data_IF_681449237247
#
_entry.id   IF_681449237247
#
_cell.length_a   1.000
_cell.length_b   1.000
_cell.length_c   1.000
_cell.angle_alpha   90.00
_cell.angle_beta   90.00
_cell.angle_gamma   90.00
#
_symmetry.space_group_name_H-M   'P 1'
#
loop_
_entity.id
_entity.type
_entity.pdbx_description
1 polymer ?
#
# COMPACT_ATOMS: atom_id res chain seq x y z
N UNK A 1 -8.15 -4.15 14.03
CA UNK A 1 -7.39 -3.83 12.60
C UNK A 1 -8.89 -3.70 11.58
N UNK A 2 -9.45 -2.69 12.10
CA UNK A 2 -10.59 -1.91 10.70
C UNK A 2 -10.79 -0.63 10.76
N UNK A 3 -9.55 0.22 11.12
CA UNK A 3 -9.91 1.35 11.14
C UNK A 3 -8.92 1.86 9.89
N UNK A 4 -8.58 1.08 9.04
CA UNK A 4 -7.85 1.37 8.09
C UNK A 4 -8.63 1.07 6.88
N UNK A 5 -9.53 0.13 6.60
CA UNK A 5 -10.60 -0.07 5.65
C UNK A 5 -11.56 1.20 5.59
N UNK A 6 -11.72 1.56 6.79
CA UNK A 6 -12.58 2.86 7.25
C UNK A 6 -11.88 4.07 6.54
N UNK A 7 -11.11 4.32 6.51
CA UNK A 7 -10.23 5.24 5.96
C UNK A 7 -10.14 5.71 4.60
N UNK A 8 -9.89 4.39 3.71
CA UNK A 8 -9.85 4.13 2.66
C UNK A 8 -10.68 4.60 1.73
N UNK A 9 -12.26 4.21 2.18
CA UNK A 9 -13.34 4.09 1.39
C UNK A 9 -13.50 5.84 1.81
N UNK A 10 -13.47 6.18 2.74
CA UNK A 10 -14.08 8.11 3.05
C UNK A 10 -12.29 8.78 2.31
N UNK A 11 -11.44 8.17 1.88
CA UNK A 11 -10.55 9.08 0.90
C UNK A 11 -10.99 9.02 -0.25
N UNK A 12 -11.04 7.57 -0.91
CA UNK A 12 -11.96 7.46 -2.28
C UNK A 12 -13.13 8.23 -2.75
N UNK A 13 -13.66 8.72 -1.18
CA UNK A 13 -15.49 9.08 -1.60
C UNK A 13 -14.90 10.52 -1.86
N UNK A 14 -14.29 11.59 -0.93
CA UNK A 14 -13.72 12.61 -1.10
C UNK A 14 -12.80 12.93 -2.69
N UNK A 15 -12.30 11.96 -2.80
CA UNK A 15 -11.44 11.86 -4.34
C UNK A 15 -12.35 12.27 -5.08
N UNK A 16 -13.69 11.36 -5.43
CA UNK A 16 -14.51 11.18 -6.44
C UNK A 16 -15.35 12.26 -6.41
N UNK A 17 -15.41 12.91 -5.31
CA UNK A 17 -15.90 13.91 -5.07
C UNK A 17 -15.41 15.12 -5.65
N UNK A 18 -14.24 15.23 -5.64
CA UNK A 18 -13.43 16.06 -5.84
C UNK A 18 -13.46 16.48 -7.37
N UNK A 19 -13.05 15.47 -8.03
CA UNK A 19 -12.84 14.93 -9.49
C UNK A 19 -14.44 15.00 -10.29
N UNK A 20 -15.42 14.66 -9.77
CA UNK A 20 -16.81 14.19 -10.50
C UNK A 20 -17.66 15.50 -10.02
N UNK A 21 -17.86 16.41 -10.80
CA UNK A 21 -18.90 17.33 -10.78
C UNK A 21 -20.28 16.71 -11.19
N UNK A 22 -21.38 16.89 -10.30
CA UNK A 22 -22.46 17.38 -10.46
C UNK A 22 -23.06 15.93 -10.35
N UNK A 23 -22.23 14.59 -9.57
CA UNK A 23 -22.93 13.59 -9.12
C UNK A 23 -24.54 13.89 -8.44
N UNK A 24 -25.35 13.26 -8.08
CA UNK A 24 -26.75 13.77 -8.13
C UNK A 24 -26.98 12.29 -6.43
N UNK A 25 -26.19 11.61 -6.43
CA UNK A 25 -26.49 10.68 -5.55
C UNK A 25 -24.92 9.63 -5.14
N UNK A 26 -24.75 9.28 -4.29
CA UNK A 26 -23.90 8.18 -3.39
C UNK A 26 -23.66 7.37 -4.59
N UNK A 27 -25.08 6.82 -5.45
CA UNK A 27 -24.93 5.43 -6.50
C UNK A 27 -24.16 5.88 -7.21
N UNK A 28 -24.90 7.36 -7.83
CA UNK A 28 -24.06 8.32 -9.05
C UNK A 28 -22.56 8.58 -8.98
N UNK A 29 -21.85 8.94 -7.99
CA UNK A 29 -21.04 8.81 -7.06
C UNK A 29 -19.75 7.71 -7.48
N UNK A 30 -20.92 6.53 -7.71
CA UNK A 30 -19.69 5.03 -7.42
C UNK A 30 -20.14 4.66 -8.69
N UNK A 31 -20.90 5.05 -9.51
CA UNK A 31 -21.15 5.03 -11.29
C UNK A 31 -20.20 5.16 -12.15
N UNK A 32 -18.67 4.54 -12.64
CA UNK A 32 -18.17 5.01 -13.73
C UNK A 32 -18.35 3.99 -15.02
N UNK A 33 -18.49 5.05 -15.84
CA UNK A 33 -18.80 4.17 -17.35
C UNK A 33 -20.10 3.94 -17.44
N UNK A 34 -21.50 4.20 -16.93
CA UNK A 34 -22.28 3.74 -17.09
C UNK A 34 -22.24 1.94 -16.09
N UNK A 35 -20.81 1.77 -15.48
CA UNK A 35 -21.10 0.28 -14.29
C UNK A 35 -21.01 1.05 -12.55
N UNK A 36 -22.04 0.39 -11.82
CA UNK A 36 -22.04 0.93 -10.57
C UNK A 36 -20.72 -0.10 -10.37
N UNK A 37 -20.03 0.30 -8.98
CA UNK A 37 -19.23 -0.25 -8.16
C UNK A 37 -19.57 -0.38 -6.69
N UNK A 38 -19.46 -1.51 -5.59
CA UNK A 38 -19.80 -1.25 -4.71
C UNK A 38 -18.90 -0.73 -3.47
N UNK A 39 -17.89 0.04 -4.00
CA UNK A 39 -17.18 0.37 -2.92
C UNK A 39 -16.73 1.63 -3.86
N UNK A 40 -16.11 2.74 -2.66
CA UNK A 40 -15.91 4.21 -3.31
C UNK A 40 -14.28 3.93 -3.89
N UNK A 41 -13.74 3.11 -3.26
CA UNK A 41 -12.23 2.80 -3.96
C UNK A 41 -12.08 2.38 -5.29
N UNK A 42 -13.22 0.83 -5.32
CA UNK A 42 -13.13 0.17 -6.44
C UNK A 42 -13.81 1.09 -7.56
N UNK A 43 -14.82 2.32 -7.44
CA UNK A 43 -15.02 3.70 -8.41
C UNK A 43 -13.99 4.42 -8.13
N UNK A 44 -13.61 5.10 -7.41
CA UNK A 44 -12.18 5.64 -7.62
C UNK A 44 -11.03 5.15 -8.30
N UNK A 45 -10.53 3.54 -8.29
CA UNK A 45 -10.08 3.02 -9.09
C UNK A 45 -10.25 3.20 -10.57
N UNK A 46 -11.45 2.80 -10.95
CA UNK A 46 -12.02 2.46 -12.35
C UNK A 46 -12.35 3.65 -13.33
N UNK A 47 -12.12 5.13 -11.87
CA UNK A 47 -11.95 6.35 -12.57
C UNK A 47 -10.58 6.78 -12.95
N UNK A 48 -9.25 5.92 -12.83
CA UNK A 48 -8.49 6.34 -12.85
C UNK A 48 -7.74 7.21 -11.77
N UNK A 49 -8.87 7.66 -10.77
CA UNK A 49 -8.09 8.73 -9.86
C UNK A 49 -6.90 7.98 -8.32
N UNK A 50 -7.79 6.69 -8.28
CA UNK A 50 -6.95 5.56 -7.19
C UNK A 50 -6.06 4.59 -8.12
N UNK A 51 -4.68 4.62 -8.04
CA UNK A 51 -3.65 3.62 -8.55
C UNK A 51 -3.80 2.07 -7.50
N UNK A 52 -4.31 1.19 -8.35
CA UNK A 52 -3.42 -0.24 -6.73
C UNK A 52 -2.31 0.04 -6.77
N UNK A 53 -2.20 -0.68 -5.54
CA UNK A 53 -0.73 -0.69 -4.87
C UNK A 53 0.31 -1.31 -5.94
N UNK A 54 0.34 -1.20 -7.56
CA UNK A 54 0.92 -1.42 -8.26
C UNK A 54 2.40 -0.56 -8.52
N UNK A 55 1.94 0.76 -8.28
CA UNK A 55 3.12 1.37 -8.51
C UNK A 55 4.01 1.69 -7.41
N UNK A 56 3.60 1.31 -6.19
CA UNK A 56 4.63 0.76 -5.27
C UNK A 56 5.10 -0.50 -5.01
N UNK A 57 4.53 -1.33 -5.83
CA UNK A 57 5.47 -2.64 -5.86
C UNK A 57 6.01 -2.62 -7.34
N UNK A 58 5.91 -1.94 -7.94
CA UNK A 58 7.05 -1.70 -9.36
C UNK A 58 7.94 -1.06 -8.76
N UNK A 59 8.06 0.05 -7.92
CA UNK A 59 9.54 0.86 -7.07
C UNK A 59 9.63 -0.21 -5.83
N UNK A 60 9.26 -1.31 -5.82
CA UNK A 60 9.69 -2.00 -4.50
C UNK A 60 10.05 -3.29 -5.53
N UNK A 61 9.68 -3.65 -6.45
CA UNK A 61 10.97 -4.96 -7.59
C UNK A 61 11.87 -4.21 -8.15
N UNK A 62 12.10 -2.98 -8.09
CA UNK A 62 13.69 -1.90 -8.67
C UNK A 62 14.56 -2.06 -7.26
N UNK A 63 14.28 -2.43 -6.07
CA UNK A 63 14.92 -1.45 -5.03
C UNK A 63 15.87 -2.90 -4.68
N UNK A 64 15.96 -4.43 -4.34
CA UNK A 64 16.56 -5.31 -4.14
C UNK A 64 17.90 -5.81 -4.86
N UNK A 65 17.95 -5.24 -6.42
CA UNK A 65 18.95 -5.21 -7.22
C UNK A 65 19.69 -4.17 -6.69
N UNK A 66 19.84 -3.43 -5.92
CA UNK A 66 20.81 -2.72 -5.75
C UNK A 66 21.45 -3.23 -4.01
N UNK A 67 21.16 -4.53 -3.57
CA UNK A 67 21.80 -5.07 -2.48
C UNK A 67 22.04 -4.02 -1.56
N UNK A 68 20.51 -3.49 -0.94
CA UNK A 68 20.59 -2.24 0.46
C UNK A 68 19.18 -2.88 0.92
N UNK A 69 19.16 -4.04 1.59
CA UNK A 69 18.06 -4.70 2.67
C UNK A 69 17.62 -3.23 3.82
N UNK A 70 17.99 -2.68 4.39
CA UNK A 70 18.02 -2.00 5.43
C UNK A 70 16.95 -0.87 4.13
N UNK A 71 17.80 -0.01 3.20
CA UNK A 71 17.42 1.04 2.76
C UNK A 71 16.00 0.69 2.21
N UNK A 72 15.54 -0.86 1.99
CA UNK A 72 14.38 -1.01 1.66
C UNK A 72 12.91 -1.15 1.86
N UNK A 73 13.81 -1.47 3.82
CA UNK A 73 13.04 -1.21 5.19
C UNK A 73 12.99 0.31 5.47
N UNK A 74 13.83 1.38 5.06
CA UNK A 74 13.45 2.68 5.07
C UNK A 74 12.51 3.02 4.21
N UNK A 75 12.54 2.85 3.07
CA UNK A 75 11.04 3.09 2.07
C UNK A 75 10.06 2.30 2.21
N UNK A 76 10.20 1.28 2.37
CA UNK A 76 8.73 0.50 3.19
C UNK A 76 8.02 1.32 4.39
N UNK A 77 9.21 1.54 5.48
CA UNK A 77 8.77 2.73 6.61
C UNK A 77 7.87 3.64 5.61
N UNK A 78 8.56 4.10 5.26
CA UNK A 78 8.00 5.28 4.84
C UNK A 78 6.70 5.77 3.48
N UNK A 79 6.65 4.51 2.94
CA UNK A 79 5.77 4.14 2.38
C UNK A 79 4.06 3.63 3.27
N UNK A 80 4.66 3.53 3.95
CA UNK A 80 3.52 3.13 5.54
C UNK A 80 3.49 4.40 6.18
N UNK A 81 3.84 5.29 6.43
CA UNK A 81 3.87 6.36 6.86
C UNK A 81 3.62 7.22 6.13
N UNK A 82 3.65 7.73 5.17
CA UNK A 82 2.98 9.19 3.95
C UNK A 82 2.59 8.51 2.94
N UNK A 83 2.31 7.11 2.72
CA UNK A 83 1.29 6.87 1.70
C UNK A 83 0.16 6.21 2.23
N UNK A 84 -1.04 6.16 1.23
CA UNK A 84 -1.94 5.47 1.48
C UNK A 84 -2.26 4.48 0.52
N UNK A 85 -1.25 2.96 1.28
CA UNK A 85 -1.38 2.05 0.52
C UNK A 85 -2.58 1.35 0.85
N UNK A 86 -2.77 0.57 -0.10
CA UNK A 86 -4.42 -0.15 0.22
C UNK A 86 -4.57 -1.27 0.67
N UNK A 87 -3.36 -1.66 0.78
CA UNK A 87 -2.94 -3.06 1.62
C UNK A 87 -2.14 -3.32 1.74
N UNK A 88 -1.05 -2.74 2.68
CA UNK A 88 0.42 -2.72 3.42
C UNK A 88 0.48 -4.58 3.76
N UNK A 89 -0.44 -5.04 4.26
CA UNK A 89 -0.30 -6.71 4.77
C UNK A 89 0.35 -7.51 2.91
N UNK A 90 -0.42 -7.25 2.20
CA UNK A 90 -0.45 -7.75 0.82
C UNK A 90 1.35 -7.34 0.44
N UNK A 91 1.75 -6.24 0.59
CA UNK A 91 3.02 -5.42 0.10
C UNK A 91 3.91 -6.26 0.98
N UNK A 92 4.24 -6.03 2.34
CA UNK A 92 4.71 -6.88 3.24
C UNK A 92 4.80 -8.49 2.99
N UNK A 93 3.86 -9.05 2.48
CA UNK A 93 3.88 -10.32 2.49
C UNK A 93 4.62 -10.50 1.06
N UNK A 94 4.48 -10.11 -0.02
CA UNK A 94 5.81 -10.43 -1.34
C UNK A 94 6.88 -9.50 -1.30
N UNK A 95 7.31 -8.63 -0.04
CA UNK A 95 8.70 -8.10 0.00
C UNK A 95 9.67 -8.85 1.11
N UNK A 96 8.70 -9.15 2.11
CA UNK A 96 9.61 -9.53 3.16
C UNK A 96 10.63 -10.64 3.49
N UNK A 97 11.09 -11.25 2.46
CA UNK A 97 12.60 -12.17 1.88
C UNK A 97 13.51 -10.81 1.69
N UNK A 98 13.00 -9.99 0.85
CA UNK A 98 13.77 -8.95 0.11
C UNK A 98 14.36 -8.19 1.22
N UNK A 99 13.12 -7.72 2.19
CA UNK A 99 13.50 -6.87 3.56
C UNK A 99 14.08 -7.66 4.65
N UNK A 100 14.25 -8.92 4.78
CA UNK A 100 15.05 -9.04 5.80
C UNK A 100 16.18 -10.46 5.28
N UNK A 101 16.81 -9.61 3.74
CA UNK A 101 17.87 -10.68 3.20
C UNK A 101 19.24 -10.65 3.84
N UNK A 102 19.58 -9.13 4.59
CA UNK A 102 20.63 -9.08 5.11
C UNK A 102 20.49 -9.58 6.13
N UNK A 103 19.84 -10.27 7.66
CA UNK A 103 19.37 -10.93 8.49
C UNK A 103 19.37 -12.41 7.98
N UNK A 104 19.06 -12.91 6.44
CA UNK A 104 19.10 -14.25 6.45
C UNK A 104 21.00 -14.51 5.91
N UNK A 105 21.13 -13.51 5.63
CA UNK A 105 22.57 -13.55 5.04
C UNK A 105 23.74 -13.44 6.20
N UNK A 106 23.10 -13.05 7.13
CA UNK A 106 23.75 -13.33 8.69
C UNK A 106 24.20 -14.83 9.40
N UNK A 107 23.29 -15.53 8.59
CA UNK A 107 22.80 -16.97 9.44
C UNK A 107 21.59 -17.07 10.27
N UNK A 108 20.96 -16.00 9.91
CA UNK A 108 19.47 -15.91 10.89
C UNK A 108 18.33 -16.65 10.12
N UNK A 109 17.69 -17.98 10.75
CA UNK A 109 16.62 -18.20 9.97
C UNK A 109 15.49 -17.46 9.73
N UNK A 110 15.19 -17.74 8.69
CA UNK A 110 14.26 -16.98 7.92
C UNK A 110 12.70 -16.41 8.47
N UNK A 111 12.72 -16.85 9.13
CA UNK A 111 11.17 -16.55 10.52
C UNK A 111 11.38 -15.65 11.67
N UNK A 112 12.79 -15.83 11.97
CA UNK A 112 13.12 -15.23 13.09
C UNK A 112 14.17 -14.04 12.00
N UNK A 113 14.77 -13.68 10.66
CA UNK A 113 15.01 -12.57 10.04
C UNK A 113 13.71 -11.84 9.29
N UNK A 114 12.06 -12.72 9.19
CA UNK A 114 11.48 -11.82 8.97
C UNK A 114 10.77 -10.76 10.34
N UNK A 115 10.80 -11.53 11.77
CA UNK A 115 10.62 -11.09 12.54
C UNK A 115 11.41 -9.43 12.56
N UNK A 116 12.78 -9.60 12.86
CA UNK A 116 13.96 -8.51 12.91
C UNK A 116 13.50 -7.21 11.93
N UNK A 117 13.20 -7.55 10.41
CA UNK A 117 13.01 -6.82 9.55
C UNK A 117 11.43 -6.11 10.13
N UNK A 118 10.81 -6.39 10.44
CA UNK A 118 9.42 -5.96 11.14
C UNK A 118 10.00 -4.93 12.21
N UNK A 119 10.74 -5.43 13.11
CA UNK A 119 11.02 -4.73 14.03
C UNK A 119 11.38 -3.08 13.67
N UNK A 120 12.61 -3.69 12.87
CA UNK A 120 13.41 -2.39 12.10
C UNK A 120 12.57 -1.82 11.88
N UNK A 121 12.21 -2.50 11.00
CA UNK A 121 10.92 -1.32 10.02
C UNK A 121 10.16 -0.31 11.05
N UNK A 122 9.67 -0.77 12.09
CA UNK A 122 8.57 -0.22 13.01
C UNK A 122 9.70 0.69 14.10
N UNK A 123 11.00 0.24 14.35
CA UNK A 123 11.40 1.39 14.74
C UNK A 123 12.06 2.69 13.92
N UNK A 124 11.58 2.26 12.67
CA UNK A 124 12.08 3.95 11.50
C UNK A 124 10.84 5.08 11.63
N UNK A 125 10.02 4.10 11.99
CA UNK A 125 9.00 5.11 12.19
C UNK A 125 8.41 5.89 13.60
N UNK A 126 9.69 6.19 14.21
CA UNK A 126 9.49 7.21 15.45
C UNK A 126 10.29 7.82 15.50
#
# INVERSE_FOLDING_TARGET
MFYVKKGLERFAMRLLLLHRKGATSFDDLRTVNNRHHDTYVAAATAAGYMSNDSFYEVSMDEAPGFNMPSELRSFFASLICFCELANPRHLWERFKKDLSRDFCNEGVQSQDAEALAFHDIAAKQQ
#
